data_IF_198732310006
#
_entry.id   IF_198732310006
#
_cell.length_a   1.000
_cell.length_b   1.000
_cell.length_c   1.000
_cell.angle_alpha   90.00
_cell.angle_beta   90.00
_cell.angle_gamma   90.00
#
_symmetry.space_group_name_H-M   'P 1'
#
loop_
_entity.id
_entity.type
_entity.pdbx_description
1 polymer ?
#
# COMPACT_ATOMS: atom_id res chain seq x y z
N UNK A 1 -6.20 -0.59 -10.04
CA UNK A 1 -7.28 -1.02 -9.33
C UNK A 1 -7.32 -0.97 -8.32
N UNK A 2 -8.44 -0.59 -7.41
CA UNK A 2 -8.61 -0.12 -6.04
C UNK A 2 -10.04 0.08 -5.16
N UNK A 3 -10.22 -0.94 -5.63
CA UNK A 3 -12.02 -1.55 -5.15
C UNK A 3 -13.20 -1.15 -6.19
N UNK A 4 -12.44 -0.07 -7.40
CA UNK A 4 -13.28 0.68 -8.40
C UNK A 4 -14.27 -0.32 -8.91
N UNK A 5 -15.05 -1.09 -8.98
CA UNK A 5 -15.89 -1.69 -9.74
C UNK A 5 -16.24 -3.00 -9.76
N UNK A 6 -15.37 -3.92 -8.69
CA UNK A 6 -15.94 -5.16 -8.24
C UNK A 6 -16.20 -5.71 -6.80
N UNK A 7 -16.38 -7.36 -6.79
CA UNK A 7 -16.89 -7.45 -5.61
C UNK A 7 -15.40 -7.58 -4.20
N UNK A 8 -15.35 -6.53 -3.74
CA UNK A 8 -14.79 -6.18 -2.02
C UNK A 8 -14.88 -7.27 -1.37
N UNK A 9 -13.90 -7.23 -0.49
CA UNK A 9 -13.82 -7.98 0.91
C UNK A 9 -14.18 -7.03 1.70
N UNK A 10 -14.84 -6.50 2.51
CA UNK A 10 -15.50 -5.75 3.34
C UNK A 10 -13.69 -5.16 4.13
N UNK A 11 -13.08 -5.84 4.71
CA UNK A 11 -12.02 -5.63 5.65
C UNK A 11 -10.92 -5.33 4.88
N UNK A 12 -10.68 -5.66 3.61
CA UNK A 12 -9.91 -4.82 3.21
C UNK A 12 -9.65 -3.93 1.66
N UNK A 13 -8.60 -3.14 1.89
CA UNK A 13 -8.53 -2.00 1.45
C UNK A 13 -6.73 -1.79 0.88
N UNK A 14 -7.05 -1.56 -0.56
CA UNK A 14 -5.87 -1.71 -1.66
C UNK A 14 -5.67 -0.42 -1.96
N UNK A 15 -4.46 0.61 -1.94
CA UNK A 15 -3.89 2.26 -1.79
C UNK A 15 -3.09 2.56 -2.85
N UNK A 16 -2.81 3.16 -3.91
CA UNK A 16 -1.65 3.61 -4.47
C UNK A 16 -1.01 4.49 -3.98
N UNK A 17 0.24 5.20 -3.21
CA UNK A 17 -0.18 6.44 -2.73
C UNK A 17 1.40 6.82 -3.70
N UNK A 18 0.86 7.61 -5.00
CA UNK A 18 1.97 8.01 -5.58
C UNK A 18 2.75 9.06 -5.08
N UNK A 19 4.18 8.75 -5.88
CA UNK A 19 5.30 9.79 -5.11
C UNK A 19 6.27 8.49 -3.55
N UNK A 20 5.41 7.59 -3.62
CA UNK A 20 5.52 6.89 -2.40
C UNK A 20 6.61 5.47 -3.06
N UNK A 21 7.71 5.24 -3.12
CA UNK A 21 7.90 3.66 -3.25
C UNK A 21 7.28 2.22 -2.31
N UNK A 22 6.82 1.76 -2.59
CA UNK A 22 5.97 0.70 -1.52
C UNK A 22 6.74 0.67 -0.39
N UNK A 23 7.99 -0.14 -0.24
CA UNK A 23 8.76 -1.03 0.34
C UNK A 23 9.13 -0.24 1.35
N UNK A 24 9.58 1.27 0.64
CA UNK A 24 10.24 2.55 1.63
C UNK A 24 8.97 3.01 2.51
N UNK A 25 7.39 2.69 2.00
CA UNK A 25 6.34 3.25 2.92
C UNK A 25 6.52 2.25 3.93
N UNK A 26 6.30 0.65 3.96
CA UNK A 26 6.20 -0.15 4.24
C UNK A 26 7.17 -0.04 5.66
N UNK A 27 8.24 -0.41 5.68
CA UNK A 27 9.69 0.23 6.43
C UNK A 27 8.85 0.80 7.17
N UNK A 28 8.68 2.42 6.96
CA UNK A 28 8.52 3.79 7.68
C UNK A 28 6.71 3.13 8.51
N UNK A 29 5.89 2.63 7.98
CA UNK A 29 5.09 2.08 8.52
C UNK A 29 5.52 1.02 9.71
N UNK A 30 6.44 0.16 9.72
CA UNK A 30 6.57 -1.18 10.63
C UNK A 30 7.61 -0.62 11.95
N UNK A 31 8.24 0.58 11.41
CA UNK A 31 8.94 1.91 12.22
C UNK A 31 7.93 2.62 13.43
N UNK A 32 6.58 2.96 12.96
CA UNK A 32 5.72 3.44 13.65
C UNK A 32 4.53 2.76 14.11
N UNK A 33 5.06 1.73 14.19
CA UNK A 33 3.76 0.57 14.67
C UNK A 33 2.47 0.15 14.07
N UNK A 34 2.75 0.50 12.89
CA UNK A 34 1.44 0.06 11.43
C UNK A 34 1.94 -1.22 10.89
N UNK A 35 1.40 -2.56 10.76
CA UNK A 35 1.49 -3.34 9.81
C UNK A 35 0.76 -3.08 8.79
N UNK A 36 1.31 -3.38 7.66
CA UNK A 36 0.88 -3.93 6.55
C UNK A 36 1.55 -4.41 5.12
N UNK A 37 1.14 -4.27 3.97
CA UNK A 37 1.38 -5.74 3.24
C UNK A 37 1.66 -4.68 1.66
N UNK A 38 2.37 -4.97 1.01
CA UNK A 38 2.64 -4.23 -0.56
C UNK A 38 1.51 -5.03 -1.19
N UNK A 39 0.72 -3.69 -1.98
CA UNK A 39 -0.42 -4.37 -2.50
C UNK A 39 0.09 -4.57 -4.03
N UNK A 40 1.12 -4.59 -4.64
CA UNK A 40 1.64 -5.24 -5.76
C UNK A 40 1.89 -6.53 -6.02
N UNK A 41 1.20 -7.26 -7.34
CA UNK A 41 1.83 -8.70 -7.04
C UNK A 41 3.31 -8.92 -7.49
N UNK A 42 4.54 -7.79 -7.57
CA UNK A 42 5.49 -7.58 -7.71
C UNK A 42 6.43 -8.40 -6.68
N UNK A 43 5.62 -9.21 -5.45
CA UNK A 43 6.74 -8.82 -4.05
C UNK A 43 6.82 -10.48 -4.33
N UNK A 44 7.50 -11.08 -5.36
CA UNK A 44 7.83 -12.37 -5.99
C UNK A 44 9.42 -12.29 -6.34
N UNK A 45 9.92 -12.06 -5.17
CA UNK A 45 11.75 -11.90 -4.85
C UNK A 45 12.74 -12.24 -6.01
N UNK A 46 12.02 -11.27 -7.26
CA UNK A 46 12.54 -11.00 -8.61
C UNK A 46 12.93 -9.53 -8.89
N UNK A 47 14.21 -8.98 -9.11
CA UNK A 47 14.15 -7.74 -9.69
C UNK A 47 13.24 -7.42 -10.81
N UNK A 48 13.24 -8.54 -11.28
CA UNK A 48 12.37 -8.28 -13.02
C UNK A 48 11.02 -8.21 -12.56
N UNK A 49 10.24 -7.58 -13.16
CA UNK A 49 8.85 -7.58 -12.82
C UNK A 49 8.41 -8.91 -14.43
N UNK A 50 7.44 -9.54 -13.53
CA UNK A 50 6.48 -10.51 -14.17
C UNK A 50 6.06 -10.05 -15.90
N UNK A 51 6.62 -10.75 -17.04
CA UNK A 51 6.26 -10.54 -18.12
C UNK A 51 4.63 -10.63 -18.30
N UNK A 52 3.90 -10.78 -17.38
CA UNK A 52 2.50 -10.62 -17.44
C UNK A 52 1.72 -9.51 -16.98
N UNK A 53 2.39 -9.04 -15.68
CA UNK A 53 2.24 -7.88 -15.27
C UNK A 53 2.47 -6.46 -15.80
N UNK A 54 3.50 -6.63 -17.00
CA UNK A 54 3.98 -5.61 -17.97
C UNK A 54 2.95 -5.47 -18.73
N UNK A 55 2.27 -6.17 -19.14
CA UNK A 55 0.92 -6.33 -19.91
C UNK A 55 -0.16 -5.84 -19.28
N UNK A 56 -0.35 -6.03 -18.54
CA UNK A 56 -1.89 -5.89 -17.87
C UNK A 56 -1.66 -4.39 -17.30
N UNK A 57 -0.75 -3.72 -16.82
CA UNK A 57 -0.76 -2.54 -16.75
C UNK A 57 0.59 -1.98 -17.02
N UNK A 58 0.47 -0.75 -17.93
CA UNK A 58 1.54 0.16 -18.62
C UNK A 58 1.87 1.26 -17.46
N UNK A 59 1.38 1.79 -16.45
CA UNK A 59 1.77 2.36 -15.46
C UNK A 59 2.40 2.22 -14.17
N UNK A 60 3.86 2.19 -14.10
CA UNK A 60 4.59 1.55 -13.14
C UNK A 60 4.50 2.37 -11.77
N UNK A 61 4.09 3.90 -11.70
CA UNK A 61 3.80 4.51 -10.54
C UNK A 61 2.54 4.04 -9.51
N UNK A 62 1.53 3.19 -10.28
CA UNK A 62 0.76 2.54 -10.03
C UNK A 62 0.91 1.96 -9.22
N UNK A 63 1.95 0.91 -9.41
CA UNK A 63 2.02 -0.65 -9.02
C UNK A 63 3.32 -0.62 -8.53
N UNK A 64 4.29 0.31 -8.98
CA UNK A 64 5.46 0.26 -7.55
C UNK A 64 4.98 1.42 -6.05
N UNK A 65 3.83 1.61 -5.65
CA UNK A 65 3.11 2.22 -4.58
C UNK A 65 2.06 1.91 -3.95
N UNK A 66 1.85 0.10 -4.51
CA UNK A 66 0.36 0.04 -3.93
C UNK A 66 0.10 -0.60 -2.51
N UNK A 67 0.24 -0.07 -1.65
CA UNK A 67 0.01 -0.89 -0.41
C UNK A 67 -1.51 -1.95 0.03
N UNK A 68 -1.40 -2.48 0.67
CA UNK A 68 -2.69 -3.38 1.30
C UNK A 68 -2.74 -3.30 2.68
N UNK A 69 -4.04 -2.56 3.08
CA UNK A 69 -4.37 -2.20 4.73
C UNK A 69 -5.38 -3.70 5.02
N UNK A 70 -5.38 -4.37 6.15
CA UNK A 70 -6.75 -5.46 6.38
C UNK A 70 -6.65 -5.12 7.44
N UNK A 71 -7.90 -5.32 7.88
CA UNK A 71 -8.35 -4.90 9.28
C UNK A 71 -9.25 -6.24 10.12
N UNK A 72 -8.77 -6.32 11.38
CA UNK A 72 -9.36 -7.47 12.17
C UNK A 72 -10.69 -7.41 12.33
N UNK A 73 -11.26 -8.20 13.00
CA UNK A 73 -12.57 -8.11 13.69
C UNK A 73 -12.69 -6.97 15.37
N UNK A 74 -11.33 -7.19 15.67
CA UNK A 74 -11.19 -6.51 16.88
C UNK A 74 -10.59 -5.32 16.30
N UNK A 75 -10.00 -4.77 15.38
CA UNK A 75 -9.96 -3.47 14.97
C UNK A 75 -11.03 -2.45 15.49
N UNK A 76 -10.61 -1.47 16.31
CA UNK A 76 -11.09 -0.65 16.82
C UNK A 76 -11.58 0.73 15.73
N UNK A 77 -12.24 1.63 16.07
CA UNK A 77 -12.10 2.47 15.46
C UNK A 77 -11.39 3.80 15.77
N UNK A 78 -10.92 3.92 16.68
CA UNK A 78 -9.52 5.02 17.40
C UNK A 78 -8.23 4.22 16.76
N UNK A 79 -8.71 2.69 16.86
CA UNK A 79 -6.99 2.27 16.14
C UNK A 79 -6.78 2.61 14.21
N UNK A 80 -7.88 2.78 13.88
CA UNK A 80 -8.24 3.07 12.83
C UNK A 80 -7.97 4.92 12.79
N UNK A 81 -8.30 5.58 13.30
CA UNK A 81 -7.84 7.42 13.42
C UNK A 81 -6.43 7.31 14.00
N UNK A 82 -5.83 6.55 14.02
CA UNK A 82 -4.52 6.44 14.77
C UNK A 82 -3.98 6.07 13.36
N UNK A 83 -4.00 5.28 13.02
CA UNK A 83 -3.37 4.64 11.89
C UNK A 83 -3.44 5.93 10.65
N UNK A 84 -4.39 6.40 10.30
CA UNK A 84 -4.75 7.31 9.55
C UNK A 84 -4.07 8.41 9.12
N UNK A 85 -3.44 8.90 10.83
CA UNK A 85 -2.80 10.02 11.31
C UNK A 85 -1.62 10.07 10.97
N UNK A 86 -0.59 8.57 11.12
CA UNK A 86 0.38 7.99 11.01
C UNK A 86 0.92 7.90 9.73
N UNK A 87 -0.16 7.09 8.79
CA UNK A 87 -0.48 6.53 7.60
C UNK A 87 -0.02 8.09 6.85
N UNK A 88 -0.40 9.23 6.79
CA UNK A 88 -0.13 10.56 6.60
C UNK A 88 0.54 11.38 6.51
N UNK A 89 1.61 11.08 8.24
CA UNK A 89 2.71 11.75 8.17
C UNK A 89 3.47 10.67 7.75
N UNK A 90 3.84 9.68 7.43
CA UNK A 90 4.44 8.71 6.93
C UNK A 90 4.84 9.05 5.32
N UNK A 91 3.36 9.47 4.32
CA UNK A 91 3.49 9.50 3.00
C UNK A 91 4.11 10.95 2.78
N UNK A 92 3.78 11.88 3.86
CA UNK A 92 3.78 13.42 3.56
C UNK A 92 5.60 13.10 3.76
N UNK A 93 6.08 12.79 4.60
CA UNK A 93 7.66 12.58 5.11
C UNK A 93 8.37 12.18 3.67
N UNK A 94 7.41 10.85 3.02
CA UNK A 94 8.46 10.56 2.07
C UNK A 94 8.48 11.28 0.66
N UNK A 95 7.15 11.98 0.30
CA UNK A 95 7.09 12.73 -0.71
C UNK A 95 7.60 13.81 -0.62
N UNK A 96 8.36 14.55 0.55
CA UNK A 96 8.92 15.70 0.69
C UNK A 96 10.75 15.17 0.49
N UNK A 97 11.06 13.90 0.48
CA UNK A 97 12.12 13.28 0.28
C UNK A 97 13.16 13.50 -1.26
N UNK A 98 11.73 13.29 -2.29
CA UNK A 98 12.05 12.83 -3.96
C UNK A 98 11.13 14.21 -4.35
#
# INVERSE_FOLDING_TARGET
WNGMGGNLVANTLNVSFIGCEAESLLIALDVAGIAASAGSACSAGSLDPSPVLLHAFPDEAIHGSAVRFSLARQTSEQEIERAVAIITECVARLRSRG
#
